data_IF_061011170320
#
_entry.id   IF_061011170320
#
_cell.length_a   1.000
_cell.length_b   1.000
_cell.length_c   1.000
_cell.angle_alpha   90.00
_cell.angle_beta   90.00
_cell.angle_gamma   90.00
#
_symmetry.space_group_name_H-M   'P 1'
#
loop_
_entity.id
_entity.type
_entity.pdbx_description
1 polymer ?
#
# COMPACT_ATOMS: atom_id res chain seq x y z
N UNK A 1 4.28 -1.83 -3.43
CA UNK A 1 3.36 -0.31 -3.89
C UNK A 1 3.52 0.33 -4.98
N UNK A 2 2.73 0.98 -5.84
CA UNK A 2 2.84 1.62 -6.49
C UNK A 2 3.28 3.26 -6.56
N UNK A 3 3.86 3.00 -8.03
CA UNK A 3 4.92 5.03 -8.64
C UNK A 3 3.96 4.70 -10.09
N UNK A 4 3.87 6.20 -10.43
CA UNK A 4 3.72 6.70 -11.46
C UNK A 4 5.08 6.16 -12.64
N UNK A 5 5.30 6.23 -13.59
CA UNK A 5 5.93 5.37 -15.03
C UNK A 5 7.07 6.98 -14.95
N UNK A 6 8.29 6.62 -14.38
CA UNK A 6 9.50 7.68 -15.09
C UNK A 6 9.79 8.68 -13.48
N UNK A 7 8.63 8.70 -12.52
CA UNK A 7 8.58 9.79 -11.23
C UNK A 7 8.38 8.38 -10.09
N UNK A 8 9.00 9.11 -9.00
CA UNK A 8 8.94 8.55 -7.71
C UNK A 8 7.92 8.64 -6.78
N UNK A 9 6.83 9.82 -7.77
CA UNK A 9 5.26 9.89 -7.44
C UNK A 9 4.97 8.50 -7.24
N UNK A 10 4.32 8.87 -5.96
CA UNK A 10 3.11 7.23 -5.15
C UNK A 10 1.81 7.45 -6.27
N UNK A 11 0.94 6.39 -6.33
CA UNK A 11 -0.15 6.39 -6.47
C UNK A 11 -1.25 6.06 -5.39
N UNK A 12 -2.04 7.08 -5.24
CA UNK A 12 -3.19 6.83 -4.65
C UNK A 12 -4.21 6.41 -4.87
N UNK A 13 -5.26 5.43 -4.11
CA UNK A 13 -6.02 5.17 -4.83
C UNK A 13 -7.32 6.22 -3.81
N UNK A 14 -8.43 5.62 -4.52
CA UNK A 14 -9.55 6.69 -3.47
C UNK A 14 -10.75 5.77 -3.46
N UNK A 15 -11.01 5.45 -1.92
CA UNK A 15 -11.93 4.82 -1.95
C UNK A 15 -13.44 5.47 -2.38
N UNK A 16 -14.96 4.89 -1.75
CA UNK A 16 -15.90 5.11 -2.06
C UNK A 16 -16.51 6.39 -1.25
N UNK A 17 -15.88 7.12 0.13
CA UNK A 17 -15.78 8.14 0.26
C UNK A 17 -15.20 9.12 0.19
N UNK A 18 -13.95 9.09 -0.99
CA UNK A 18 -13.10 10.17 -1.43
C UNK A 18 -11.86 9.83 -0.88
N UNK A 19 -11.44 9.28 0.21
CA UNK A 19 -10.29 8.89 1.17
C UNK A 19 -9.58 8.49 0.28
N UNK A 20 -8.06 9.53 0.37
CA UNK A 20 -7.04 8.56 -0.37
C UNK A 20 -6.25 7.15 0.49
N UNK A 21 -5.95 6.45 -0.55
CA UNK A 21 -5.62 5.15 0.21
C UNK A 21 -3.90 4.84 -0.60
N UNK A 22 -2.87 4.40 -0.07
CA UNK A 22 -1.85 4.19 -0.60
C UNK A 22 -1.84 2.29 -0.75
N UNK A 23 -2.14 1.91 -2.34
CA UNK A 23 -2.25 0.38 -2.33
C UNK A 23 -0.55 -0.29 -2.41
N UNK A 24 -1.18 -1.40 -1.00
CA UNK A 24 0.26 -2.23 -0.99
C UNK A 24 0.00 -3.90 -0.80
N UNK A 25 0.92 -4.03 -1.34
CA UNK A 25 0.68 -5.60 -2.03
C UNK A 25 1.74 -6.52 -1.42
N UNK A 26 1.65 -7.73 -0.98
CA UNK A 26 2.05 -8.37 -0.30
C UNK A 26 3.04 -8.95 -1.32
N UNK A 27 3.27 -9.23 -2.37
CA UNK A 27 3.63 -9.97 -3.42
C UNK A 27 3.85 -9.35 -4.67
N UNK A 28 5.08 -8.85 -5.31
CA UNK A 28 5.00 -8.20 -6.78
C UNK A 28 4.64 -8.83 -7.95
N UNK A 29 4.05 -10.07 -8.43
CA UNK A 29 3.20 -11.02 -8.94
C UNK A 29 1.37 -10.38 -8.01
N UNK A 30 1.23 -9.83 -7.33
CA UNK A 30 0.02 -9.84 -7.13
C UNK A 30 -0.80 -8.03 -7.52
N UNK A 31 0.98 -7.27 -6.93
CA UNK A 31 0.48 -5.84 -8.12
C UNK A 31 1.04 -5.85 -9.44
N UNK A 32 1.73 -6.82 -10.20
CA UNK A 32 1.42 -6.63 -11.75
C UNK A 32 0.27 -7.04 -12.06
N UNK A 33 -0.77 -7.70 -11.31
CA UNK A 33 -1.73 -8.72 -11.61
C UNK A 33 -2.59 -7.28 -11.78
N UNK A 34 -2.87 -6.81 -10.62
CA UNK A 34 -3.52 -5.63 -10.58
C UNK A 34 -3.32 -4.81 -11.02
N UNK A 35 -2.18 -4.02 -11.52
CA UNK A 35 -1.93 -3.06 -12.76
C UNK A 35 -2.46 -3.92 -13.93
N UNK A 36 -2.34 -4.65 -14.72
CA UNK A 36 -3.08 -5.60 -15.84
C UNK A 36 -4.11 -4.96 -15.78
N UNK A 37 -4.78 -5.92 -14.80
CA UNK A 37 -6.66 -5.97 -14.99
C UNK A 37 -7.02 -4.28 -14.89
N UNK A 38 -6.54 -3.21 -14.58
CA UNK A 38 -6.55 -2.15 -14.64
C UNK A 38 -6.31 -1.07 -16.20
N UNK A 39 -5.61 -1.79 -16.90
CA UNK A 39 -4.88 -1.59 -17.94
C UNK A 39 -4.15 -0.29 -18.26
N UNK A 40 -3.21 -0.33 -16.72
CA UNK A 40 -2.64 0.88 -16.44
C UNK A 40 -0.94 0.49 -16.29
N UNK A 41 -0.33 -0.78 -17.11
CA UNK A 41 0.83 -1.58 -17.58
C UNK A 41 1.81 -0.33 -18.29
N UNK A 42 1.01 0.69 -18.65
CA UNK A 42 2.38 1.68 -18.82
C UNK A 42 2.50 2.72 -18.77
N UNK A 43 1.74 3.18 -17.39
CA UNK A 43 1.43 4.37 -16.73
C UNK A 43 2.07 3.81 -15.28
N UNK A 44 1.90 2.73 -14.73
CA UNK A 44 2.34 2.61 -13.64
C UNK A 44 3.47 1.54 -13.14
N UNK A 45 4.26 2.02 -12.41
CA UNK A 45 5.41 1.38 -12.17
C UNK A 45 5.00 0.56 -10.74
N UNK A 46 5.99 -0.49 -10.05
CA UNK A 46 6.32 -1.73 -9.00
C UNK A 46 7.51 -0.79 -8.31
N UNK A 47 7.20 -0.47 -7.13
CA UNK A 47 8.19 -0.86 -6.14
C UNK A 47 7.93 -1.53 -4.81
N UNK A 48 8.91 -2.26 -4.39
CA UNK A 48 9.16 -3.45 -3.96
C UNK A 48 9.79 -2.28 -2.73
N UNK A 49 9.48 -2.80 -1.28
CA UNK A 49 9.38 -1.57 -0.08
C UNK A 49 9.14 -2.54 1.04
N UNK A 50 10.40 -2.86 2.18
CA UNK A 50 9.52 -3.07 3.30
C UNK A 50 8.65 -1.99 4.10
N UNK A 51 8.29 -2.44 5.23
CA UNK A 51 7.33 -1.70 6.32
C UNK A 51 8.22 -0.56 6.99
N UNK A 52 9.43 -1.01 7.03
CA UNK A 52 10.38 -0.61 8.14
C UNK A 52 11.14 1.71 6.63
N UNK A 53 10.62 0.56 5.87
CA UNK A 53 11.03 2.01 4.73
C UNK A 53 9.70 2.75 4.42
N UNK A 54 8.45 1.89 4.50
CA UNK A 54 7.69 2.75 4.23
C UNK A 54 7.16 3.72 5.21
N UNK A 55 7.11 3.40 6.57
CA UNK A 55 7.04 3.68 7.54
C UNK A 55 7.34 5.40 7.54
N UNK A 56 8.24 5.59 7.39
CA UNK A 56 8.89 7.05 7.18
C UNK A 56 8.51 7.82 6.13
N UNK A 57 8.20 7.31 5.14
CA UNK A 57 7.58 7.63 4.20
C UNK A 57 5.78 8.06 4.16
N UNK A 58 5.22 7.37 5.03
CA UNK A 58 3.67 7.81 5.53
C UNK A 58 4.07 8.79 6.81
N UNK A 59 5.04 8.63 7.77
CA UNK A 59 5.15 9.50 8.45
C UNK A 59 5.66 11.08 7.89
N UNK A 60 6.07 11.18 6.78
CA UNK A 60 7.02 12.46 6.04
C UNK A 60 6.09 12.70 4.69
N UNK A 61 6.68 12.71 3.90
CA UNK A 61 6.24 12.94 2.06
C UNK A 61 5.08 12.91 1.96
N UNK A 62 4.48 11.61 2.64
CA UNK A 62 3.19 11.15 2.15
C UNK A 62 2.24 10.92 3.73
N UNK A 63 2.01 11.83 4.70
CA UNK A 63 1.26 12.44 5.88
C UNK A 63 0.18 12.50 5.64
N UNK A 64 -0.12 12.82 4.74
CA UNK A 64 -1.87 13.22 3.67
C UNK A 64 -2.51 11.64 3.25
N UNK A 65 -1.98 10.15 3.13
CA UNK A 65 -2.43 9.27 3.02
C UNK A 65 -3.12 8.91 4.31
N UNK A 66 -4.62 8.99 4.03
CA UNK A 66 -4.97 8.37 5.48
C UNK A 66 -5.50 6.83 5.75
N UNK A 67 -5.34 6.14 4.71
CA UNK A 67 -5.28 4.68 4.77
C UNK A 67 -4.50 4.07 3.60
N UNK A 68 -4.26 2.65 4.19
CA UNK A 68 -3.63 1.64 3.48
C UNK A 68 -5.06 1.02 2.96
N UNK A 69 -4.20 0.82 1.35
CA UNK A 69 -5.57 0.00 1.12
C UNK A 69 -4.69 -1.70 0.57
N UNK A 70 -4.79 -2.87 1.51
CA UNK A 70 -3.78 -4.05 1.54
C UNK A 70 -4.24 -4.91 0.38
N UNK A 71 -3.48 -5.31 -0.49
CA UNK A 71 -4.11 -6.64 -1.72
C UNK A 71 -5.31 -6.32 -1.98
N UNK A 72 -5.52 -4.87 -2.65
CA UNK A 72 -6.52 -4.52 -3.23
C UNK A 72 -6.96 -5.09 -4.32
N UNK A 73 -8.36 -5.57 -4.93
CA UNK A 73 -8.72 -6.31 -6.03
C UNK A 73 -9.33 -4.85 -7.08
N UNK A 74 -8.90 -5.10 -7.93
CA UNK A 74 -9.92 -4.32 -9.21
C UNK A 74 -11.57 -4.37 -8.61
N UNK A 75 -12.07 -2.88 -9.03
CA UNK A 75 -13.88 -2.81 -8.82
C UNK A 75 -14.49 -3.78 -10.18
N UNK A 76 -15.48 -4.48 -9.97
CA UNK A 76 -15.78 -5.31 -10.93
C UNK A 76 -15.14 -6.61 -11.06
N UNK A 77 -14.06 -7.05 -10.71
CA UNK A 77 -13.80 -8.23 -10.39
C UNK A 77 -14.08 -9.04 -9.27
N UNK A 78 -15.29 -10.00 -10.02
CA UNK A 78 -15.77 -11.01 -8.68
C UNK A 78 -15.03 -11.85 -8.10
N UNK A 79 -13.67 -11.25 -7.50
CA UNK A 79 -12.88 -12.20 -6.45
C UNK A 79 -13.99 -12.62 -5.09
N UNK A 80 -14.52 -13.60 -5.44
CA UNK A 80 -15.03 -14.04 -4.01
C UNK A 80 -14.78 -14.57 -3.47
N UNK A 81 -13.52 -14.40 -2.74
CA UNK A 81 -12.85 -14.56 -1.81
C UNK A 81 -12.23 -14.30 -0.70
N UNK A 82 -12.12 -14.56 0.49
CA UNK A 82 -11.87 -13.26 1.71
C UNK A 82 -10.37 -12.18 1.86
N UNK A 83 -9.97 -11.71 0.46
CA UNK A 83 -9.61 -10.25 0.38
C UNK A 83 -10.73 -9.47 0.27
N UNK A 84 -11.40 -9.23 1.47
CA UNK A 84 -11.90 -8.14 1.43
C UNK A 84 -11.09 -7.04 2.46
N UNK A 85 -10.55 -6.32 1.58
CA UNK A 85 -9.59 -5.43 1.43
C UNK A 85 -9.83 -4.86 3.18
N UNK A 86 -8.77 -4.63 3.84
CA UNK A 86 -8.24 -4.39 4.91
C UNK A 86 -8.29 -2.99 4.72
N UNK A 87 -8.61 -1.69 5.06
CA UNK A 87 -8.98 -0.59 4.71
C UNK A 87 -8.01 -0.23 6.16
N UNK A 88 -7.35 -0.27 7.30
CA UNK A 88 -6.35 0.07 8.79
C UNK A 88 -6.49 1.41 7.97
N UNK A 89 -6.45 2.13 8.52
CA UNK A 89 -6.06 3.35 8.86
C UNK A 89 -4.66 3.42 9.02
N UNK A 90 -4.10 4.82 8.59
CA UNK A 90 -2.05 4.95 8.49
C UNK A 90 -1.91 4.45 9.84
N UNK A 91 -2.39 5.38 11.03
CA UNK A 91 -1.91 4.92 12.45
C UNK A 91 -1.73 3.32 12.80
N UNK A 92 -3.23 2.96 12.69
CA UNK A 92 -3.28 1.61 12.46
C UNK A 92 -1.55 0.52 12.40
N UNK A 93 -1.85 0.95 10.34
CA UNK A 93 -0.61 0.07 9.82
C UNK A 93 0.51 0.54 10.69
N UNK A 94 0.90 1.72 10.48
CA UNK A 94 2.41 2.22 11.55
C UNK A 94 2.51 1.61 12.80
N UNK A 95 1.15 1.43 13.54
CA UNK A 95 1.26 0.49 14.83
C UNK A 95 1.62 -0.89 14.33
N UNK A 96 1.03 -1.45 14.08
CA UNK A 96 1.38 -2.70 13.60
C UNK A 96 2.90 -3.17 13.02
N UNK A 97 3.46 -2.11 12.27
CA UNK A 97 4.76 -2.32 12.26
C UNK A 97 5.69 -1.25 12.51
N UNK A 98 5.33 -1.70 13.98
CA UNK A 98 6.55 -1.14 15.32
C UNK A 98 7.74 -1.65 15.22
N UNK A 99 9.15 -1.46 14.65
CA UNK A 99 10.16 -2.21 14.86
C UNK A 99 10.36 -2.11 16.32
N UNK A 100 9.96 -3.32 17.16
CA UNK A 100 11.07 -3.02 18.50
C UNK A 100 11.98 -2.02 18.76
N UNK A 101 12.14 -1.04 19.49
CA UNK A 101 13.27 -0.35 19.86
C UNK A 101 14.16 -1.08 20.08
N UNK A 102 15.77 -1.26 18.82
CA UNK A 102 16.58 -1.89 19.61
C UNK A 102 17.39 -1.59 20.97
N UNK A 103 16.78 -2.63 21.44
CA UNK A 103 17.09 -2.18 23.60
C UNK A 103 16.67 -3.48 24.09
N UNK A 104 17.77 -3.58 24.82
CA UNK A 104 17.57 -4.85 25.87
C UNK A 104 16.80 -6.24 25.95
N UNK A 105 17.36 -7.17 25.27
CA UNK A 105 17.84 -8.51 25.68
C UNK A 105 18.95 -8.25 26.58
N UNK A 106 18.82 -8.24 27.54
CA UNK A 106 19.60 -8.49 29.17
C UNK A 106 18.60 -9.43 29.97
N UNK A 107 18.41 -10.67 29.55
CA UNK A 107 19.11 -11.47 30.76
C UNK A 107 19.33 -12.85 30.20
#
# INVERSE_FOLDING_TARGET
MLTRDGDADLVTLRDRKGAEALPVFGFEDEARMYVLLLGRGAEWGIRETTAGELAPLLRGPYSGVERIALDPVPTGVDCSGPLDVAWPNREDFLHAFRVPARGEQTI
#
